data_IF_509867420109
#
_entry.id   IF_509867420109
#
_cell.length_a   1.000
_cell.length_b   1.000
_cell.length_c   1.000
_cell.angle_alpha   90.00
_cell.angle_beta   90.00
_cell.angle_gamma   90.00
#
_symmetry.space_group_name_H-M   'P 1'
#
loop_
_entity.id
_entity.type
_entity.pdbx_description
1 polymer ?
#
# COMPACT_ATOMS: atom_id res chain seq x y z
N UNK A 1 3.74 20.18 10.16
CA UNK A 1 3.89 19.75 9.11
C UNK A 1 2.47 18.94 8.99
N UNK A 2 2.13 18.72 7.37
CA UNK A 2 1.00 18.17 6.90
C UNK A 2 1.08 16.84 7.00
N UNK A 3 -0.17 16.03 7.23
CA UNK A 3 -0.11 14.26 7.61
C UNK A 3 -0.17 13.77 5.99
N UNK A 4 0.48 13.13 6.31
CA UNK A 4 0.37 11.70 5.32
C UNK A 4 -0.94 11.29 4.78
N UNK A 5 -1.60 11.18 3.62
CA UNK A 5 -2.43 10.41 3.46
C UNK A 5 -2.48 9.12 2.83
N UNK A 6 -3.03 7.88 3.33
CA UNK A 6 -2.12 6.48 2.95
C UNK A 6 -3.41 5.58 3.47
N UNK A 7 -3.69 5.17 1.72
CA UNK A 7 -5.05 3.97 1.95
C UNK A 7 -4.41 2.34 1.58
N UNK A 8 -5.61 1.81 2.04
CA UNK A 8 -5.16 0.52 1.82
C UNK A 8 -6.26 0.02 1.02
N UNK A 9 -6.17 -0.78 0.08
CA UNK A 9 -6.80 -1.60 -0.68
C UNK A 9 -7.38 -2.61 -0.20
N UNK A 10 -7.84 -3.81 0.59
CA UNK A 10 -8.08 -4.97 1.04
C UNK A 10 -6.82 -4.43 2.33
N UNK A 11 -7.32 -5.56 3.62
CA UNK A 11 -7.20 -5.46 4.62
C UNK A 11 -6.34 -6.93 5.10
N UNK A 12 -6.09 -7.82 4.01
CA UNK A 12 -5.76 -9.29 4.41
C UNK A 12 -4.31 -8.89 5.65
N UNK A 13 -3.74 -10.01 6.05
CA UNK A 13 -2.64 -10.48 6.81
C UNK A 13 -1.72 -9.41 6.56
N UNK A 14 -1.14 -9.06 5.40
CA UNK A 14 0.09 -8.17 4.94
C UNK A 14 -0.62 -6.73 5.15
N UNK A 15 -1.55 -6.75 4.42
CA UNK A 15 -2.33 -5.16 4.78
C UNK A 15 -2.51 -4.94 5.93
N UNK A 16 -2.72 -5.53 6.96
CA UNK A 16 -3.27 -5.07 8.21
C UNK A 16 -1.59 -5.33 9.08
N UNK A 17 -0.58 -5.96 8.91
CA UNK A 17 0.71 -5.28 9.36
C UNK A 17 1.53 -4.44 8.97
N UNK A 18 0.89 -3.94 7.67
CA UNK A 18 1.82 -2.62 7.43
C UNK A 18 0.58 -1.83 7.74
N UNK A 19 -0.57 -2.09 8.33
CA UNK A 19 -1.38 -0.62 9.15
C UNK A 19 -0.82 -0.60 10.26
N UNK A 20 -0.46 -1.71 11.28
CA UNK A 20 0.06 -1.79 12.48
C UNK A 20 1.39 -0.71 12.48
N UNK A 21 2.44 -1.27 11.44
CA UNK A 21 3.23 -0.35 11.32
C UNK A 21 3.36 1.27 11.35
N UNK A 22 2.26 1.79 10.50
CA UNK A 22 2.56 2.57 10.16
C UNK A 22 1.85 3.72 11.41
N UNK A 23 0.75 3.02 12.16
CA UNK A 23 0.12 3.73 13.51
C UNK A 23 1.49 4.18 14.60
N UNK A 24 2.16 2.48 14.31
CA UNK A 24 3.63 2.38 15.55
C UNK A 24 4.20 4.10 15.08
N UNK A 25 4.97 4.03 13.63
CA UNK A 25 5.90 4.87 13.20
C UNK A 25 5.70 6.46 12.91
N UNK A 26 4.28 6.34 12.74
CA UNK A 26 4.40 7.74 12.09
C UNK A 26 3.17 8.20 12.98
N UNK A 27 2.17 7.47 13.89
CA UNK A 27 1.50 7.88 14.93
C UNK A 27 0.38 9.04 14.17
N UNK A 28 0.11 10.23 14.96
CA UNK A 28 -0.99 11.30 13.90
C UNK A 28 -0.24 12.55 13.05
N UNK A 29 0.82 11.61 12.71
CA UNK A 29 1.05 12.35 11.37
C UNK A 29 0.55 11.09 10.27
N UNK A 30 0.08 10.55 10.07
CA UNK A 30 -0.80 9.91 8.97
C UNK A 30 -1.91 9.78 9.36
N UNK A 31 -3.04 9.98 8.27
CA UNK A 31 -4.27 9.34 8.21
C UNK A 31 -4.41 8.31 7.37
N UNK A 32 -4.68 7.20 7.59
CA UNK A 32 -5.05 5.94 6.86
C UNK A 32 -6.77 5.82 6.93
N UNK A 33 -6.98 5.59 5.75
CA UNK A 33 -8.28 5.09 5.06
C UNK A 33 -8.02 3.48 4.61
N UNK A 34 -9.20 2.77 4.30
CA UNK A 34 -9.18 1.23 3.91
C UNK A 34 -10.83 1.46 3.25
N UNK A 35 -10.25 0.07 2.23
CA UNK A 35 -11.13 -0.09 1.53
C UNK A 35 -11.26 -1.85 1.63
N UNK A 36 -12.48 -2.60 2.42
CA UNK A 36 -12.41 -3.78 1.67
C UNK A 36 -13.63 -4.61 1.65
N UNK A 37 -13.91 -5.52 0.69
CA UNK A 37 -15.36 -6.23 0.96
C UNK A 37 -15.66 -6.88 2.34
N UNK A 38 -14.77 -7.26 2.92
CA UNK A 38 -15.14 -7.70 4.36
C UNK A 38 -15.13 -6.74 5.39
N UNK A 39 -16.43 -6.05 5.53
CA UNK A 39 -16.82 -4.81 6.33
C UNK A 39 -15.99 -5.48 7.86
N UNK A 40 -16.40 -6.80 8.02
CA UNK A 40 -16.31 -6.77 9.92
C UNK A 40 -14.35 -7.02 9.98
N UNK A 41 -13.30 -6.33 9.13
CA UNK A 41 -12.20 -6.26 9.24
C UNK A 41 -11.95 -4.92 9.26
N UNK A 42 -12.80 -3.98 8.70
CA UNK A 42 -12.88 -2.67 8.69
C UNK A 42 -13.33 -2.32 10.08
N UNK A 43 -14.01 -2.82 10.75
CA UNK A 43 -15.01 -2.38 12.06
C UNK A 43 -13.87 -2.43 13.04
N UNK A 44 -12.98 -3.83 13.04
CA UNK A 44 -11.89 -4.27 13.45
C UNK A 44 -10.59 -3.05 13.47
N UNK A 45 -10.34 -2.55 12.41
CA UNK A 45 -9.64 -1.50 12.60
C UNK A 45 -9.72 0.32 12.94
N UNK A 46 -11.17 0.21 12.91
CA UNK A 46 -11.60 1.73 13.56
C UNK A 46 -10.95 1.75 15.17
N UNK A 47 -10.63 0.58 15.79
CA UNK A 47 -10.13 0.84 17.18
C UNK A 47 -8.50 1.35 17.15
N UNK A 48 -8.10 1.69 16.12
CA UNK A 48 -6.83 1.86 15.41
C UNK A 48 -6.32 3.22 14.91
N UNK A 49 -8.05 3.75 14.57
CA UNK A 49 -8.37 5.18 13.54
C UNK A 49 -7.80 4.99 12.20
N UNK A 50 -8.15 4.09 11.77
CA UNK A 50 -8.42 3.75 10.10
C UNK A 50 -9.96 3.89 9.85
N UNK A 51 -10.10 4.83 8.65
CA UNK A 51 -11.31 5.58 8.39
C UNK A 51 -11.79 4.24 7.81
N UNK A 52 -12.66 3.79 7.31
CA UNK A 52 -13.27 3.09 6.15
C UNK A 52 -13.89 4.09 5.17
N UNK A 53 -13.31 3.66 3.54
CA UNK A 53 -14.13 4.12 2.89
C UNK A 53 -15.35 3.18 1.76
N UNK A 54 -15.93 3.82 1.08
CA UNK A 54 -17.03 2.99 0.35
C UNK A 54 -16.73 2.29 -1.15
N UNK A 55 -15.61 2.76 -1.63
CA UNK A 55 -15.36 2.55 -2.61
C UNK A 55 -13.57 2.56 -3.05
N UNK A 56 -13.43 1.99 -4.06
CA UNK A 56 -11.56 2.40 -4.82
C UNK A 56 -11.72 3.48 -4.95
N UNK A 57 -12.49 4.25 -5.74
CA UNK A 57 -12.08 5.38 -5.98
C UNK A 57 -12.30 6.65 -4.90
N UNK A 58 -13.14 6.49 -3.99
CA UNK A 58 -12.73 7.20 -2.86
C UNK A 58 -11.11 6.80 -2.08
N UNK A 59 -10.56 5.94 -2.05
CA UNK A 59 -9.34 5.93 -1.66
C UNK A 59 -8.29 6.75 -2.46
N UNK A 60 -8.38 7.14 -3.57
CA UNK A 60 -7.42 7.92 -4.47
C UNK A 60 -7.90 8.65 -4.56
N UNK A 61 -9.04 9.71 -3.88
CA UNK A 61 -9.50 10.77 -3.77
C UNK A 61 -8.96 11.11 -2.50
N UNK A 62 -9.11 10.47 -1.39
CA UNK A 62 -8.30 10.31 -0.42
C UNK A 62 -6.99 10.78 0.12
N UNK A 63 -6.05 9.76 -0.73
CA UNK A 63 -5.10 9.44 -0.47
C UNK A 63 -4.26 9.52 -1.06
N UNK A 64 -2.62 9.95 -1.03
CA UNK A 64 -1.41 9.95 -1.83
C UNK A 64 -1.01 8.52 -2.12
N UNK A 65 -0.77 7.83 -1.10
CA UNK A 65 -0.46 6.63 -1.32
C UNK A 65 -1.47 5.50 -0.87
N UNK A 66 -1.56 4.60 -1.91
CA UNK A 66 -2.18 3.71 -2.08
C UNK A 66 -1.55 2.35 -2.43
N UNK A 67 -1.84 1.56 -1.03
CA UNK A 67 -1.68 0.51 -0.98
C UNK A 67 -2.38 -0.64 -1.61
N UNK A 68 -1.58 -1.45 -2.89
CA UNK A 68 -3.07 -2.48 -3.35
C UNK A 68 -2.43 -3.98 -2.73
N UNK A 69 -3.21 -4.10 -1.64
CA UNK A 69 -3.32 -5.25 -0.95
C UNK A 69 -4.27 -6.43 -0.96
N UNK A 70 -4.16 -6.07 -2.50
CA UNK A 70 -5.21 -7.69 -2.71
C UNK A 70 -4.29 -8.82 -3.96
N UNK A 71 -4.90 -9.99 -4.12
CA UNK A 71 -4.41 -11.13 -4.12
C UNK A 71 -4.11 -10.54 -5.77
N UNK A 72 -3.08 -11.24 -6.64
CA UNK A 72 -2.75 -10.56 -8.40
C UNK A 72 -4.14 -10.94 -8.71
N UNK A 73 -4.65 -11.58 -8.52
CA UNK A 73 -5.64 -12.23 -9.70
C UNK A 73 -6.60 -11.28 -9.54
N UNK A 74 -6.79 -10.32 -8.47
CA UNK A 74 -8.14 -9.63 -8.25
C UNK A 74 -7.51 -7.99 -9.24
N UNK A 75 -6.13 -7.55 -9.19
CA UNK A 75 -5.91 -6.66 -9.97
C UNK A 75 -6.65 -6.05 -11.25
N UNK A 76 -6.74 -7.10 -12.15
CA UNK A 76 -7.44 -7.01 -13.26
C UNK A 76 -8.70 -6.52 -13.19
N UNK A 77 -9.95 -7.23 -12.42
CA UNK A 77 -10.93 -5.86 -11.93
C UNK A 77 -11.21 -4.95 -11.21
N UNK A 78 -10.00 -4.77 -10.44
CA UNK A 78 -9.57 -3.30 -9.57
C UNK A 78 -9.03 -2.19 -10.42
N UNK A 79 -7.95 -2.52 -10.64
CA UNK A 79 -7.42 -1.30 -11.35
C UNK A 79 -7.37 -0.76 -12.15
N UNK A 80 -8.34 -1.01 -13.35
CA UNK A 80 -9.70 -0.19 -13.82
C UNK A 80 -10.12 1.13 -12.90
N UNK A 81 -11.04 0.73 -11.85
CA UNK A 81 -12.09 1.35 -11.48
C UNK A 81 -10.60 2.58 -10.54
N UNK A 82 -9.32 2.43 -9.91
CA UNK A 82 -8.69 3.01 -9.50
C UNK A 82 -8.34 4.29 -10.11
N UNK A 83 -8.17 3.33 -11.83
CA UNK A 83 -7.12 4.66 -13.09
C UNK A 83 -8.09 6.08 -12.91
N UNK A 84 -9.48 5.51 -13.08
CA UNK A 84 -10.37 7.19 -13.11
C UNK A 84 -9.91 8.26 -12.39
N UNK A 85 -9.36 7.76 -11.53
CA UNK A 85 -8.91 8.84 -9.99
C UNK A 85 -7.58 9.07 -9.86
N UNK A 86 -6.69 8.06 -10.10
CA UNK A 86 -5.77 8.11 -9.89
C UNK A 86 -4.87 9.33 -11.04
N UNK A 87 -3.57 9.82 -10.32
CA UNK A 87 -3.23 11.05 -10.73
C UNK A 87 -1.89 10.66 -10.52
N UNK A 88 -1.14 12.27 -11.14
CA UNK A 88 0.78 12.34 -11.04
C UNK A 88 0.69 12.91 -9.05
N UNK A 89 -0.08 13.07 -8.56
CA UNK A 89 -0.38 12.98 -7.10
C UNK A 89 -0.68 11.33 -6.38
N UNK A 90 -1.02 10.53 -6.78
CA UNK A 90 -1.11 9.56 -6.58
C UNK A 90 -0.47 8.30 -6.54
N UNK A 91 0.55 7.67 -5.50
CA UNK A 91 1.84 6.58 -5.30
C UNK A 91 0.58 5.28 -5.73
N UNK A 92 0.56 4.08 -6.14
CA UNK A 92 0.40 3.00 -5.88
C UNK A 92 1.39 1.96 -5.52
N UNK A 93 1.39 1.48 -4.53
CA UNK A 93 2.14 0.70 -3.33
C UNK A 93 1.77 -0.59 -4.00
N UNK A 94 2.17 -1.65 -4.72
CA UNK A 94 1.91 -3.29 -4.79
C UNK A 94 2.71 -3.78 -4.09
N UNK A 95 1.89 -4.56 -3.47
CA UNK A 95 2.82 -5.98 -2.16
C UNK A 95 2.10 -6.84 -2.73
N UNK A 96 2.18 -6.72 -4.00
CA UNK A 96 1.48 -8.40 -4.69
C UNK A 96 2.65 -9.02 -5.11
N UNK A 97 2.87 -10.34 -5.25
CA UNK A 97 3.85 -10.76 -5.96
C UNK A 97 3.48 -11.29 -7.65
N UNK A 98 4.76 -11.01 -8.58
CA UNK A 98 4.14 -11.18 -9.92
C UNK A 98 3.39 -9.77 -10.03
N UNK A 99 3.44 -8.62 -9.71
CA UNK A 99 2.88 -7.36 -10.43
C UNK A 99 3.89 -6.48 -10.75
N UNK A 100 4.06 -5.96 -12.05
CA UNK A 100 5.27 -5.07 -12.21
C UNK A 100 4.90 -3.65 -12.41
N UNK A 101 5.55 -2.71 -12.63
CA UNK A 101 5.07 -1.23 -12.69
C UNK A 101 4.27 -1.45 -14.60
N UNK A 102 4.73 -2.04 -15.70
CA UNK A 102 4.62 -2.19 -16.66
C UNK A 102 2.65 -2.40 -16.36
N UNK A 103 2.57 -3.59 -15.50
CA UNK A 103 1.27 -4.07 -16.12
C UNK A 103 0.20 -3.05 -15.14
N UNK A 104 0.63 -2.46 -14.05
CA UNK A 104 -0.07 -1.26 -13.37
C UNK A 104 0.02 0.04 -14.44
N UNK A 105 0.52 0.51 -15.29
CA UNK A 105 1.24 1.69 -15.71
C UNK A 105 -0.02 1.20 -17.43
N UNK A 106 0.06 -0.08 -17.84
CA UNK A 106 -0.69 0.13 -18.86
C UNK A 106 -2.42 0.23 -18.91
N UNK A 107 -2.46 -0.15 -16.92
CA UNK A 107 -4.56 0.23 -16.55
C UNK A 107 -4.29 1.71 -16.16
N UNK A 108 -3.66 1.93 -15.92
CA UNK A 108 -3.53 3.48 -14.67
C UNK A 108 -3.00 4.36 -15.23
N UNK A 109 -2.14 4.37 -16.49
CA UNK A 109 -1.40 5.61 -17.11
C UNK A 109 0.00 5.44 -16.64
N UNK A 110 0.54 5.36 -18.29
CA UNK A 110 1.74 5.86 -18.84
C UNK A 110 2.84 6.40 -17.22
N UNK A 111 2.30 7.56 -16.70
CA UNK A 111 3.08 7.85 -15.94
C UNK A 111 2.66 8.12 -14.76
N UNK A 112 1.92 6.82 -14.20
CA UNK A 112 1.54 6.79 -12.68
C UNK A 112 2.86 6.60 -12.08
N UNK A 113 2.70 6.76 -10.69
CA UNK A 113 3.94 7.00 -9.45
C UNK A 113 3.61 5.50 -8.98
N UNK A 114 4.41 4.44 -9.23
CA UNK A 114 4.12 3.45 -8.48
C UNK A 114 5.83 2.80 -7.75
N UNK A 115 5.34 2.37 -6.41
CA UNK A 115 6.64 1.32 -5.58
C UNK A 115 5.84 0.03 -5.83
N UNK A 116 6.87 -0.78 -6.20
CA UNK A 116 6.69 -2.06 -6.17
C UNK A 116 7.20 -2.94 -4.89
N UNK A 117 6.28 -3.45 -4.36
CA UNK A 117 7.29 -4.29 -2.92
C UNK A 117 7.62 -5.96 -2.94
N UNK A 118 8.43 -6.35 -3.06
CA UNK A 118 8.76 -7.62 -3.53
C UNK A 118 9.30 -8.45 -2.19
N UNK A 119 8.63 -9.01 -1.75
CA UNK A 119 8.77 -9.80 -0.87
C UNK A 119 9.61 -10.55 -0.90
N UNK A 120 10.86 -11.00 0.33
CA UNK A 120 11.84 -12.01 -0.58
C UNK A 120 11.66 -13.37 0.15
N UNK A 121 10.98 -14.27 -0.60
CA UNK A 121 10.90 -15.53 -0.42
C UNK A 121 12.30 -16.20 -0.25
N UNK A 122 12.53 -16.84 0.97
CA UNK A 122 11.72 -17.84 1.55
C UNK A 122 11.92 -16.33 2.78
N UNK A 123 10.59 -15.79 3.76
CA UNK A 123 10.25 -14.87 4.53
C UNK A 123 10.60 -15.84 5.47
N UNK A 124 10.84 -17.19 5.06
CA UNK A 124 10.48 -18.34 6.58
C UNK A 124 12.14 -18.03 7.19
N UNK A 125 13.14 -18.02 6.49
CA UNK A 125 14.43 -18.10 6.89
C UNK A 125 15.05 -16.54 7.73
N UNK A 126 14.06 -15.67 7.48
CA UNK A 126 14.50 -14.60 8.17
C UNK A 126 15.82 -13.50 7.43
N UNK A 127 15.97 -14.11 6.19
CA UNK A 127 16.69 -13.71 5.38
C UNK A 127 15.41 -12.23 4.08
N UNK A 128 14.51 -11.97 5.13
CA UNK A 128 13.53 -11.25 4.04
C UNK A 128 13.79 -9.69 3.81
N UNK A 129 15.31 -9.43 2.92
CA UNK A 129 15.47 -7.72 2.64
C UNK A 129 13.86 -8.33 1.77
N UNK A 130 12.79 -6.78 2.61
CA UNK A 130 11.69 -6.84 1.36
C UNK A 130 12.70 -5.63 -0.19
N UNK A 131 12.40 -5.92 -1.36
CA UNK A 131 12.91 -5.37 -2.27
C UNK A 131 12.05 -4.23 -2.45
N UNK A 132 12.68 -3.09 -2.44
CA UNK A 132 11.17 -2.10 -3.01
C UNK A 132 11.99 -2.14 -4.53
N UNK A 133 11.58 -1.40 -5.72
CA UNK A 133 11.35 -1.22 -6.83
C UNK A 133 10.81 0.39 -7.20
N UNK A 134 11.56 1.30 -7.05
CA UNK A 134 10.91 2.86 -7.25
C UNK A 134 10.50 2.51 -8.90
N UNK A 135 9.39 3.31 -9.00
CA UNK A 135 8.67 3.02 -10.82
C UNK A 135 9.19 4.50 -11.31
N UNK A 136 9.34 4.29 -12.52
CA UNK A 136 9.93 5.63 -13.71
C UNK A 136 9.43 6.78 -13.13
N UNK A 137 8.51 7.28 -12.76
CA UNK A 137 8.01 8.47 -12.49
C UNK A 137 7.92 8.76 -10.83
N UNK A 138 8.14 7.84 -10.30
CA UNK A 138 8.53 8.28 -8.79
C UNK A 138 8.96 9.13 -8.10
N UNK A 139 8.75 9.84 -7.46
CA UNK A 139 9.88 10.56 -6.92
C UNK A 139 10.37 10.39 -5.85
N UNK A 140 11.98 10.62 -5.67
CA UNK A 140 12.95 9.92 -4.62
C UNK A 140 12.27 9.99 -3.17
N UNK A 141 11.22 11.24 -3.11
CA UNK A 141 10.73 11.81 -1.99
C UNK A 141 9.87 10.59 -1.40
N UNK A 142 8.70 10.60 -2.69
CA UNK A 142 7.45 9.57 -1.98
C UNK A 142 7.87 8.18 -2.12
N UNK A 143 9.73 7.39 -2.60
CA UNK A 143 10.01 6.42 -2.79
C UNK A 143 10.40 5.89 -0.97
N UNK A 144 10.77 7.17 -0.58
CA UNK A 144 11.50 7.42 0.82
C UNK A 144 10.45 7.24 1.75
N UNK A 145 9.27 7.93 1.73
CA UNK A 145 8.27 8.28 2.31
C UNK A 145 7.68 6.73 2.77
N UNK A 146 7.75 5.69 1.47
CA UNK A 146 6.98 4.52 1.63
C UNK A 146 8.27 3.45 1.87
N UNK A 147 9.28 3.91 2.04
CA UNK A 147 9.61 2.76 2.72
C UNK A 147 9.97 2.93 3.87
N UNK A 148 9.87 4.33 4.42
CA UNK A 148 9.47 4.55 6.13
C UNK A 148 7.79 4.07 6.45
N UNK A 149 6.92 4.14 5.29
CA UNK A 149 5.79 3.64 5.75
C UNK A 149 5.66 1.92 6.07
N UNK A 150 6.67 1.02 5.50
CA UNK A 150 6.58 -0.26 5.75
C UNK A 150 8.29 -0.91 6.79
N UNK A 151 9.22 0.31 7.02
CA UNK A 151 10.17 0.09 7.84
C UNK A 151 9.80 -0.55 9.00
N UNK A 152 8.81 -0.62 9.71
CA UNK A 152 8.30 -1.69 10.63
C UNK A 152 8.20 -2.96 10.42
N UNK A 153 7.56 -3.01 9.77
CA UNK A 153 7.13 -4.51 8.87
C UNK A 153 8.43 -5.30 8.87
N UNK A 154 9.36 -4.34 7.58
CA UNK A 154 11.00 -5.00 7.62
C UNK A 154 11.26 -5.61 8.08
N UNK A 155 11.30 -4.35 9.73
CA UNK A 155 12.09 -5.39 11.23
C UNK A 155 11.63 -6.22 11.77
N UNK A 156 10.29 -6.76 11.62
CA UNK A 156 9.59 -7.44 12.60
C UNK A 156 10.18 -8.74 11.65
N UNK A 157 10.18 -8.81 10.23
CA UNK A 157 10.45 -10.21 9.66
C UNK A 157 12.25 -10.39 9.90
N UNK A 158 12.58 -9.31 9.93
CA UNK A 158 14.55 -9.57 10.24
C UNK A 158 14.42 -10.22 11.95
N UNK A 159 13.53 -9.88 12.80
CA UNK A 159 13.71 -10.06 13.73
C UNK A 159 13.06 -11.69 14.10
N UNK A 160 11.94 -12.14 13.22
CA UNK A 160 11.07 -13.67 13.51
C UNK A 160 12.03 -14.42 12.88
N UNK A 161 13.10 -14.85 13.18
CA UNK A 161 14.32 -15.63 12.95
C UNK A 161 14.38 -16.78 13.50
#
# INVERSE_FOLDING_TARGET
>A
MSKITVGFLGTGNMGEAIIRGIVSVFKDNAEIYAYDVDTAKLDMLKEINVKAVNSEKELCEKCKYVFLAIKPQVFEAVLPKLAEKVSEDTVLVSIAAGISESYISKICGEKVHTVIVMPNTPFLLGEGATALAKGTYTTDEEFDVVKEQISKEIEEAQFQL
#
